data_IF_705949471853
#
_entry.id   IF_705949471853
#
_cell.length_a   1.000
_cell.length_b   1.000
_cell.length_c   1.000
_cell.angle_alpha   90.00
_cell.angle_beta   90.00
_cell.angle_gamma   90.00
#
_symmetry.space_group_name_H-M   'P 1'
#
loop_
_entity.id
_entity.type
_entity.pdbx_description
1 polymer ?
#
# COMPACT_ATOMS: atom_id res chain seq x y z
N UNK A 1 -7.26 -66.39 -19.58
CA UNK A 1 -6.36 -64.84 -18.84
C UNK A 1 -7.00 -63.73 -19.14
N UNK A 2 -7.61 -62.89 -18.19
CA UNK A 2 -8.27 -61.40 -18.39
C UNK A 2 -7.58 -60.86 -17.79
N UNK A 3 -6.67 -60.09 -18.76
CA UNK A 3 -6.28 -58.86 -18.18
C UNK A 3 -6.79 -57.38 -17.60
N UNK A 4 -6.81 -57.61 -16.94
CA UNK A 4 -7.57 -56.00 -16.47
C UNK A 4 -6.68 -54.80 -16.44
N UNK A 5 -6.83 -54.53 -17.15
CA UNK A 5 -6.08 -52.96 -16.99
C UNK A 5 -6.65 -51.76 -16.19
N UNK A 6 -6.17 -51.94 -14.99
CA UNK A 6 -6.32 -50.33 -14.05
C UNK A 6 -5.89 -49.31 -14.60
N UNK A 7 -6.98 -48.52 -15.03
CA UNK A 7 -6.27 -47.18 -15.57
C UNK A 7 -6.10 -46.35 -14.37
N UNK A 8 -5.02 -45.92 -13.41
CA UNK A 8 -4.98 -45.23 -12.06
C UNK A 8 -5.02 -43.73 -12.98
N UNK A 9 -6.26 -43.28 -12.83
CA UNK A 9 -6.43 -41.47 -13.31
C UNK A 9 -5.59 -40.43 -11.81
N UNK A 10 -4.59 -40.93 -12.01
CA UNK A 10 -3.95 -39.70 -11.24
C UNK A 10 -4.45 -38.33 -11.36
N UNK A 11 -5.64 -37.73 -10.59
CA UNK A 11 -6.30 -36.68 -10.89
C UNK A 11 -4.79 -35.80 -10.04
N UNK A 12 -4.03 -35.01 -10.58
CA UNK A 12 -3.75 -33.62 -10.69
C UNK A 12 -4.02 -32.68 -9.81
N UNK A 13 -4.07 -33.03 -8.62
CA UNK A 13 -4.69 -31.73 -7.70
C UNK A 13 -3.27 -30.61 -8.17
N UNK A 14 -3.49 -29.61 -9.05
CA UNK A 14 -2.92 -28.54 -9.07
C UNK A 14 -3.44 -27.68 -8.27
N UNK A 15 -2.62 -27.13 -6.94
CA UNK A 15 -2.73 -26.21 -6.69
C UNK A 15 -3.22 -25.00 -7.23
N UNK A 16 -4.59 -24.32 -6.74
CA UNK A 16 -4.96 -23.15 -7.75
C UNK A 16 -3.89 -22.15 -7.09
N UNK A 17 -3.21 -21.62 -7.50
CA UNK A 17 -2.34 -20.71 -6.61
C UNK A 17 -3.65 -19.40 -6.92
N UNK A 18 -4.01 -18.75 -5.67
CA UNK A 18 -4.56 -17.74 -5.67
C UNK A 18 -3.81 -16.68 -6.12
N UNK A 19 -4.24 -15.98 -6.84
CA UNK A 19 -3.24 -14.38 -7.93
C UNK A 19 -2.79 -13.99 -6.25
N UNK A 20 -1.53 -13.11 -5.86
CA UNK A 20 -1.54 -12.25 -4.71
C UNK A 20 -2.17 -11.17 -5.34
N UNK A 21 -2.29 -10.34 -4.68
CA UNK A 21 -2.87 -8.44 -4.25
C UNK A 21 -1.98 -7.65 -5.64
N UNK A 22 -0.90 -7.73 -5.58
CA UNK A 22 0.28 -7.64 -6.64
C UNK A 22 -0.15 -7.92 -7.72
N UNK A 23 -0.52 -9.27 -7.88
CA UNK A 23 -1.21 -9.35 -9.45
C UNK A 23 -2.47 -8.52 -9.78
N UNK A 24 -3.26 -8.81 -9.21
CA UNK A 24 -3.97 -8.02 -9.49
C UNK A 24 -3.63 -6.06 -9.65
N UNK A 25 -3.02 -5.72 -8.61
CA UNK A 25 -2.64 -4.37 -8.77
C UNK A 25 -2.12 -4.21 -10.34
N UNK A 26 -1.05 -5.46 -10.75
CA UNK A 26 -0.56 -5.58 -12.29
C UNK A 26 -1.58 -5.92 -13.65
N UNK A 27 -1.91 -6.25 -13.13
CA UNK A 27 -3.18 -6.78 -14.37
C UNK A 27 -4.62 -5.42 -14.45
N UNK A 28 -4.26 -4.89 -13.68
CA UNK A 28 -5.19 -3.53 -13.33
C UNK A 28 -4.83 -2.40 -13.84
N UNK A 29 -3.23 -2.21 -13.61
CA UNK A 29 -2.27 -1.40 -14.11
C UNK A 29 -2.12 -0.05 -13.44
N UNK A 30 -2.91 -0.17 -11.84
CA UNK A 30 -3.01 0.70 -11.00
C UNK A 30 -3.31 0.60 -9.55
N UNK A 31 -2.39 1.23 -8.77
CA UNK A 31 -2.60 1.24 -7.13
C UNK A 31 -3.82 2.21 -6.67
N UNK A 32 -4.20 1.89 -5.80
CA UNK A 32 -5.79 2.47 -5.24
C UNK A 32 -5.31 2.49 -3.95
N UNK A 33 -4.97 4.18 -3.30
CA UNK A 33 -4.58 4.33 -2.11
C UNK A 33 -5.62 4.76 -1.61
N UNK A 34 -6.48 4.63 -0.25
CA UNK A 34 -6.90 5.17 0.69
C UNK A 34 -6.41 6.58 1.07
N UNK A 35 -7.01 7.41 1.31
CA UNK A 35 -6.45 9.04 1.65
C UNK A 35 -7.74 10.10 2.23
N UNK A 36 -6.76 10.46 3.50
CA UNK A 36 -7.78 12.26 3.89
C UNK A 36 -7.53 12.74 3.15
N UNK A 37 -8.85 13.63 2.90
CA UNK A 37 -8.54 15.16 2.12
C UNK A 37 -8.44 16.31 2.95
N UNK A 38 -8.28 16.04 4.33
CA UNK A 38 -8.19 17.03 5.25
C UNK A 38 -7.21 16.64 6.21
N UNK A 39 -6.06 15.99 5.81
CA UNK A 39 -4.98 15.99 6.70
C UNK A 39 -3.50 16.60 6.51
N UNK A 40 -3.34 17.83 6.38
CA UNK A 40 -2.25 18.88 6.08
C UNK A 40 -1.16 18.30 7.43
N UNK A 41 -0.15 18.05 7.20
CA UNK A 41 0.84 17.77 5.69
C UNK A 41 0.64 16.72 4.74
N UNK A 42 0.21 16.07 5.20
CA UNK A 42 -0.03 14.45 5.02
C UNK A 42 -0.64 14.16 3.34
N UNK A 43 -1.91 14.74 3.43
CA UNK A 43 -2.85 14.18 2.56
C UNK A 43 -4.27 14.97 2.45
N UNK A 44 -4.23 16.15 1.72
CA UNK A 44 -5.01 17.43 1.81
C UNK A 44 -5.61 17.56 0.35
N UNK A 45 -6.33 18.72 0.30
CA UNK A 45 -6.57 19.42 -0.99
C UNK A 45 -6.12 20.82 -0.80
N UNK A 46 -5.85 21.52 -1.83
CA UNK A 46 -5.53 22.68 -2.80
C UNK A 46 -5.76 23.10 -4.11
N UNK A 47 -7.02 23.80 -4.05
CA UNK A 47 -7.68 24.15 -5.24
C UNK A 47 -8.12 23.01 -5.58
N UNK A 48 -8.70 22.25 -4.43
CA UNK A 48 -9.75 20.94 -5.10
C UNK A 48 -8.81 19.54 -5.49
N UNK A 49 -7.46 20.00 -5.70
CA UNK A 49 -6.57 19.19 -6.41
C UNK A 49 -5.53 18.18 -4.53
N UNK A 50 -5.88 17.08 -4.35
CA UNK A 50 -4.94 16.38 -3.48
C UNK A 50 -3.44 16.49 -3.86
N UNK A 51 -3.13 16.80 -2.85
CA UNK A 51 -1.51 17.28 -2.51
C UNK A 51 -1.26 17.03 -1.43
N UNK A 52 0.39 16.54 -0.52
CA UNK A 52 1.00 16.31 0.41
C UNK A 52 1.88 15.31 0.28
N UNK A 53 2.31 15.25 1.87
CA UNK A 53 3.45 13.75 1.68
C UNK A 53 3.16 12.76 1.00
N UNK A 54 1.79 12.05 1.69
CA UNK A 54 1.21 10.64 0.77
C UNK A 54 1.07 10.66 -0.27
N UNK A 55 0.61 11.59 -0.82
CA UNK A 55 0.09 11.77 -2.28
C UNK A 55 1.28 11.80 -3.20
N UNK A 56 2.61 12.52 -3.04
CA UNK A 56 3.83 12.20 -3.63
C UNK A 56 4.57 10.96 -3.16
N UNK A 57 4.51 10.46 -1.72
CA UNK A 57 4.98 9.30 -1.90
C UNK A 57 4.75 8.07 -2.22
N UNK A 58 2.89 8.08 -2.50
CA UNK A 58 2.30 7.48 -2.96
C UNK A 58 2.10 6.97 -4.55
N UNK A 59 2.44 8.25 -5.19
CA UNK A 59 2.92 8.55 -6.78
C UNK A 59 4.56 7.78 -7.01
N UNK A 60 5.28 8.17 -6.34
CA UNK A 60 6.68 7.45 -5.97
C UNK A 60 6.65 5.85 -6.17
N UNK A 61 6.40 5.55 -5.11
CA UNK A 61 5.70 3.75 -4.98
C UNK A 61 5.12 3.64 -5.91
N UNK A 62 4.23 3.82 -6.05
CA UNK A 62 3.37 3.68 -8.11
C UNK A 62 4.49 3.25 -8.97
N UNK A 63 5.33 4.78 -9.14
CA UNK A 63 6.27 4.54 -10.23
C UNK A 63 7.41 3.43 -9.99
N UNK A 64 7.75 3.08 -8.75
CA UNK A 64 8.40 1.83 -8.44
C UNK A 64 8.17 0.34 -9.11
N UNK A 65 6.64 0.03 -8.88
CA UNK A 65 5.77 -0.93 -9.24
C UNK A 65 5.00 -0.82 -10.48
N UNK A 66 5.57 -0.04 -11.73
CA UNK A 66 5.43 0.16 -12.46
C UNK A 66 3.99 0.48 -12.96
N UNK A 67 3.08 0.80 -12.13
CA UNK A 67 1.70 1.60 -12.36
C UNK A 67 1.24 3.21 -11.70
N UNK A 68 0.26 2.90 -12.07
CA UNK A 68 -0.41 4.26 -12.01
C UNK A 68 -1.02 4.45 -9.89
N UNK A 69 -0.91 5.83 -9.55
CA UNK A 69 -1.44 5.65 -8.33
C UNK A 69 -2.93 6.02 -8.29
N UNK A 70 -3.94 5.79 -8.17
CA UNK A 70 -5.06 6.32 -7.70
C UNK A 70 -5.37 6.37 -6.23
N UNK A 71 -5.40 7.54 -5.80
CA UNK A 71 -5.86 8.36 -4.60
C UNK A 71 -7.35 8.49 -4.57
N UNK A 72 -8.13 8.05 -4.20
CA UNK A 72 -9.78 8.03 -3.43
C UNK A 72 -9.33 8.29 -1.76
N UNK A 73 -10.24 9.90 -1.99
CA UNK A 73 -10.74 10.31 -0.92
C UNK A 73 -11.76 9.57 0.18
N UNK A 74 -11.25 9.37 1.41
CA UNK A 74 -12.28 8.24 1.77
C UNK A 74 -12.37 9.16 3.52
N UNK A 75 -13.47 9.25 3.73
CA UNK A 75 -13.66 9.34 5.37
C UNK A 75 -12.77 8.34 6.11
N UNK A 76 -12.80 8.50 7.30
CA UNK A 76 -11.38 8.18 8.16
C UNK A 76 -11.87 6.44 8.61
N UNK A 77 -13.33 6.42 9.20
CA UNK A 77 -13.84 5.42 9.74
C UNK A 77 -14.32 4.43 8.61
N UNK A 78 -13.86 4.41 7.33
CA UNK A 78 -13.92 3.80 6.18
C UNK A 78 -12.78 3.27 5.53
N UNK A 79 -11.46 3.77 5.94
CA UNK A 79 -10.41 3.34 5.31
C UNK A 79 -9.86 1.92 5.28
N UNK A 80 -9.45 1.63 6.89
CA UNK A 80 -9.49 0.57 7.34
C UNK A 80 -10.41 -0.43 6.23
N UNK A 81 -12.03 -0.57 6.29
CA UNK A 81 -12.64 -1.03 5.73
C UNK A 81 -12.65 -1.70 4.84
N UNK A 82 -12.28 -0.36 3.63
CA UNK A 82 -12.09 -0.51 2.60
C UNK A 82 -11.06 -1.21 2.04
N UNK A 83 -10.08 -1.16 2.74
CA UNK A 83 -8.46 -2.15 2.93
C UNK A 83 -9.31 -3.45 3.05
N UNK A 84 -9.51 -3.53 3.93
CA UNK A 84 -10.31 -5.53 5.00
C UNK A 84 -11.22 -5.82 3.17
N UNK A 85 -11.94 -5.23 2.70
CA UNK A 85 -12.73 -5.48 1.75
C UNK A 85 -12.00 -5.66 0.06
N UNK A 86 -10.73 -5.06 0.02
CA UNK A 86 -10.39 -5.01 -1.39
C UNK A 86 -10.75 -3.79 -1.94
N UNK A 87 -11.53 -2.84 -1.42
CA UNK A 87 -12.02 -1.14 -1.89
C UNK A 87 -11.09 -0.49 -2.89
N UNK A 88 -9.92 -0.80 -1.58
CA UNK A 88 -8.49 -0.44 -1.69
C UNK A 88 -7.56 -1.03 -1.76
N UNK A 89 -6.17 -1.07 -2.08
CA UNK A 89 -5.07 -1.90 -2.29
C UNK A 89 -4.38 -1.63 -0.81
N UNK A 90 -4.05 -0.52 -0.59
CA UNK A 90 -3.64 -0.15 0.69
C UNK A 90 -4.09 1.59 1.47
N UNK A 91 -3.51 2.05 2.68
CA UNK A 91 -3.44 2.94 2.88
C UNK A 91 -2.02 3.63 3.81
N UNK A 92 -1.54 4.97 3.84
CA UNK A 92 -0.79 5.16 5.04
C UNK A 92 -1.36 5.55 6.07
N UNK A 93 -0.54 5.18 6.91
CA UNK A 93 -0.80 5.94 8.90
C UNK A 93 0.29 6.36 8.95
N UNK A 94 0.18 7.28 9.78
CA UNK A 94 0.81 7.84 10.67
C UNK A 94 1.10 7.90 12.37
N UNK A 95 0.24 6.58 12.48
CA UNK A 95 0.12 6.01 14.21
C UNK A 95 0.30 4.61 14.16
N UNK A 96 0.69 4.31 15.29
CA UNK A 96 0.20 3.02 15.62
C UNK A 96 -1.09 2.44 15.70
N UNK A 97 -1.80 1.67 15.07
CA UNK A 97 -3.06 1.32 15.05
C UNK A 97 -3.56 -0.10 14.81
N UNK A 98 -4.29 -0.47 15.71
CA UNK A 98 -4.87 -1.92 16.19
C UNK A 98 -5.32 -1.92 14.56
N UNK A 99 -4.73 -3.01 14.05
CA UNK A 99 -5.07 -4.35 13.07
C UNK A 99 -6.41 -5.03 13.26
N UNK A 100 -7.53 -5.28 12.42
CA UNK A 100 -7.94 -6.50 12.46
C UNK A 100 -7.17 -7.79 12.24
N UNK A 101 -7.46 -8.80 12.29
CA UNK A 101 -7.12 -10.17 12.51
C UNK A 101 -7.20 -10.34 10.76
N UNK A 102 -7.77 -9.36 10.07
CA UNK A 102 -7.85 -9.32 8.33
C UNK A 102 -6.66 -8.77 7.34
N UNK A 103 -5.85 -7.86 8.13
CA UNK A 103 -5.02 -6.50 7.46
C UNK A 103 -3.62 -7.08 8.40
N UNK A 104 -2.44 -7.17 7.69
CA UNK A 104 -0.93 -6.87 7.94
C UNK A 104 -0.69 -5.29 7.86
N UNK A 105 0.68 -5.28 7.90
CA UNK A 105 1.07 -4.20 8.12
C UNK A 105 2.39 -4.10 7.83
N UNK A 106 2.48 -3.23 6.48
CA UNK A 106 4.24 -2.98 6.41
C UNK A 106 4.54 -1.75 7.32
N UNK A 107 5.79 -2.04 8.00
CA UNK A 107 6.39 -0.79 8.91
C UNK A 107 7.15 -0.05 8.35
N UNK A 108 7.05 0.60 7.42
CA UNK A 108 7.98 0.86 6.74
C UNK A 108 8.35 2.64 7.50
N UNK A 109 10.33 2.72 7.40
CA UNK A 109 10.11 4.16 7.57
C UNK A 109 10.24 4.77 9.08
N UNK A 110 10.93 4.12 10.11
CA UNK A 110 11.21 3.83 11.42
C UNK A 110 10.97 5.84 11.98
N UNK A 111 11.61 6.19 11.16
CA UNK A 111 11.41 7.64 11.55
C UNK A 111 10.46 8.11 11.34
N UNK A 112 9.36 7.92 10.95
CA UNK A 112 8.05 8.60 10.36
C UNK A 112 6.91 7.44 10.91
N UNK A 113 7.31 6.65 11.79
CA UNK A 113 6.30 5.56 12.18
C UNK A 113 5.26 5.41 10.97
N UNK A 114 5.61 5.34 9.71
CA UNK A 114 4.72 5.06 8.98
C UNK A 114 4.43 3.87 8.84
N UNK A 115 2.98 3.82 8.90
CA UNK A 115 2.40 2.02 9.04
C UNK A 115 1.61 2.30 7.77
N UNK A 116 1.93 0.59 6.88
CA UNK A 116 0.61 0.65 5.69
C UNK A 116 0.12 -0.52 5.67
N UNK A 117 -1.34 -0.33 6.18
CA UNK A 117 -2.20 -1.42 6.28
C UNK A 117 -2.47 -2.03 5.07
N UNK A 118 -2.63 -3.61 4.76
CA UNK A 118 -3.11 -4.11 3.07
C UNK A 118 -3.49 -5.32 3.76
N UNK A 119 -4.55 -6.15 3.02
CA UNK A 119 -4.64 -7.65 3.16
C UNK A 119 -4.14 -8.72 3.73
N UNK A 120 -3.98 -9.41 4.40
CA UNK A 120 -3.04 -10.52 5.20
C UNK A 120 -3.03 -11.28 4.20
N UNK A 121 -2.02 -12.25 4.12
CA UNK A 121 -1.60 -13.14 3.33
C UNK A 121 -1.20 -13.25 1.64
N UNK A 122 -0.62 -11.08 1.72
CA UNK A 122 -0.28 -11.68 0.70
C UNK A 122 1.27 -10.41 0.69
N UNK A 123 2.26 -11.77 0.52
CA UNK A 123 3.55 -11.53 1.13
C UNK A 123 4.27 -10.95 -0.45
N UNK A 124 4.03 -11.34 -1.40
CA UNK A 124 4.60 -10.87 -2.42
C UNK A 124 4.33 -9.39 -2.50
N UNK A 125 3.41 -8.63 -2.28
CA UNK A 125 3.01 -7.27 -2.29
C UNK A 125 3.81 -6.98 -1.18
N UNK A 126 3.74 -7.12 0.20
CA UNK A 126 5.35 -6.80 1.40
C UNK A 126 5.88 -6.49 0.53
N UNK A 127 6.68 -7.59 -0.05
CA UNK A 127 8.11 -7.69 -0.75
C UNK A 127 8.30 -6.60 -1.56
N UNK A 128 6.83 -6.37 -2.29
CA UNK A 128 6.95 -5.50 -3.23
C UNK A 128 7.62 -3.76 -3.06
N UNK A 129 6.72 -4.05 -1.75
CA UNK A 129 6.32 -2.57 -1.33
C UNK A 129 7.52 -2.33 -0.72
N UNK A 130 8.15 -2.97 0.10
CA UNK A 130 8.92 -3.26 0.64
C UNK A 130 10.79 -2.78 -0.08
N UNK A 131 10.35 -3.00 -0.93
CA UNK A 131 11.79 -2.96 -2.03
C UNK A 131 11.62 -1.76 -2.85
N UNK A 132 10.42 -1.62 -3.20
CA UNK A 132 10.08 0.08 -3.95
C UNK A 132 10.38 1.09 -2.45
N UNK A 133 10.51 0.77 -1.54
CA UNK A 133 10.19 2.12 -0.48
C UNK A 133 11.97 2.66 -0.07
N UNK A 134 12.76 0.98 -0.08
CA UNK A 134 14.13 0.73 0.13
C UNK A 134 14.44 1.54 -1.20
N UNK A 135 14.31 1.84 -2.02
CA UNK A 135 14.78 2.25 -3.67
C UNK A 135 14.61 3.87 -3.36
N UNK A 136 13.54 4.23 -2.95
CA UNK A 136 12.89 5.48 -2.59
C UNK A 136 14.01 6.25 -1.48
N UNK A 137 13.79 5.44 -0.46
CA UNK A 137 14.84 5.71 0.55
C UNK A 137 16.21 6.26 -0.32
N UNK A 138 17.04 4.80 -0.54
CA UNK A 138 18.41 4.88 -0.96
C UNK A 138 19.21 5.65 -1.77
N UNK A 139 17.75 6.47 -2.77
CA UNK A 139 18.02 7.47 -4.37
C UNK A 139 17.77 8.93 -3.70
N UNK A 140 17.59 9.30 -2.08
CA UNK A 140 17.02 10.07 -1.67
C UNK A 140 15.79 11.08 -2.25
N UNK A 141 15.04 10.54 -2.52
CA UNK A 141 13.76 10.81 -3.25
C UNK A 141 12.68 11.16 -1.90
N UNK A 142 12.83 10.57 -0.39
CA UNK A 142 12.12 9.91 0.67
C UNK A 142 12.71 11.74 1.68
N UNK A 143 14.02 11.69 1.11
CA UNK A 143 14.36 12.57 2.61
C UNK A 143 14.00 14.14 1.85
N UNK A 144 13.78 14.25 0.24
CA UNK A 144 13.60 15.07 -0.71
C UNK A 144 12.04 15.66 0.13
N UNK A 145 11.07 14.80 -0.01
CA UNK A 145 9.62 14.47 0.41
C UNK A 145 9.94 15.07 2.04
N UNK A 146 10.62 13.94 2.83
CA UNK A 146 10.20 15.04 4.47
C UNK A 146 10.61 15.75 4.35
N UNK A 147 11.75 16.61 3.69
CA UNK A 147 12.12 18.26 3.80
C UNK A 147 11.31 18.92 3.27
N UNK A 148 10.60 18.55 2.13
CA UNK A 148 9.85 19.40 1.61
C UNK A 148 8.17 19.82 2.38
N UNK A 149 7.87 18.17 3.11
CA UNK A 149 6.27 18.63 3.62
C UNK A 149 6.61 18.00 5.12
N UNK A 150 7.55 17.97 5.83
CA UNK A 150 7.38 17.41 7.20
C UNK A 150 8.19 18.04 8.04
N UNK A 151 9.44 18.92 7.42
CA UNK A 151 10.03 19.87 7.99
C UNK A 151 9.56 21.47 8.17
N UNK A 152 8.61 22.14 7.57
CA UNK A 152 8.17 22.92 7.80
C UNK A 152 6.65 22.87 8.46
N UNK A 153 6.25 21.97 8.89
CA UNK A 153 4.83 21.38 9.71
C UNK A 153 5.86 21.43 11.28
N UNK A 154 7.27 21.06 11.16
CA UNK A 154 7.96 21.09 12.82
C UNK A 154 7.94 22.66 12.88
N UNK A 155 8.26 23.37 11.71
CA UNK A 155 8.82 24.93 12.52
C UNK A 155 7.39 25.28 12.76
N UNK A 156 6.53 25.37 12.31
CA UNK A 156 5.25 25.94 12.78
C UNK A 156 4.66 25.81 14.03
N UNK A 157 4.94 23.94 14.17
CA UNK A 157 4.88 23.69 15.49
C UNK A 157 5.57 24.10 16.96
N UNK A 158 6.36 24.39 16.30
CA UNK A 158 7.45 24.92 17.50
C UNK A 158 7.45 26.51 18.42
N UNK A 159 6.60 27.35 17.22
CA UNK A 159 5.97 28.47 17.43
C UNK A 159 4.84 28.81 18.23
N UNK A 160 4.31 27.74 18.76
CA UNK A 160 3.28 28.00 19.38
C UNK A 160 3.34 27.72 21.07
#
# INVERSE_FOLDING_TARGET
MRLTIGILLAVLFSPLAQAELIDEINDRGELRIAVLGDAPPYAFKENEHLTGFEIELGQALAKELDVRAEFVETPAEEVLPGVESGKFDMTFNQQDIELSDKLDAIRALASQKLVIPYQKGNPAFEAAVNNALQRIEDDGRLAELEKKWLTAARETSAEQ
#
